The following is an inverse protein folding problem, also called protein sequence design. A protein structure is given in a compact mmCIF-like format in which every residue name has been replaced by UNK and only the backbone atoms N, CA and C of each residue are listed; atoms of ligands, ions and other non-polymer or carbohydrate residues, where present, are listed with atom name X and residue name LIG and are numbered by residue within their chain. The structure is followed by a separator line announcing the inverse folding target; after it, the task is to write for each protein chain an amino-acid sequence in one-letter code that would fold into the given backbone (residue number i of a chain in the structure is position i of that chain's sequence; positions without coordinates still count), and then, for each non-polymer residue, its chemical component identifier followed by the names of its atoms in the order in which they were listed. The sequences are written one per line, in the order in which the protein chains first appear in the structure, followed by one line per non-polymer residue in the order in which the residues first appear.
data_IF_274156804520
#
_entry.id   IF_274156804520
#
_cell.length_a   1.000
_cell.length_b   1.000
_cell.length_c   1.000
_cell.angle_alpha   90.00
_cell.angle_beta   90.00
_cell.angle_gamma   90.00
#
_symmetry.space_group_name_H-M   'P 1'
#
loop_
_entity.id
_entity.type
_entity.pdbx_description
1 polymer ?
#
# COMPACT_ATOMS: atom_id res chain seq x y z
N UNK A 1 27.13 -31.27 -6.12
CA UNK A 1 27.17 -30.25 -7.00
C UNK A 1 28.84 -29.92 -7.08
N UNK A 2 29.21 -29.74 -8.64
CA UNK A 2 30.29 -29.77 -9.00
C UNK A 2 30.89 -28.05 -9.20
N UNK A 3 31.86 -28.02 -8.59
CA UNK A 3 32.42 -26.26 -8.35
C UNK A 3 31.86 -25.46 -9.55
N UNK A 4 31.92 -26.37 -10.93
CA UNK A 4 31.82 -25.70 -12.56
C UNK A 4 30.49 -24.94 -12.68
N UNK A 5 29.37 -26.07 -11.87
CA UNK A 5 27.75 -25.82 -12.46
C UNK A 5 27.74 -24.79 -11.30
N UNK A 6 27.99 -24.50 -10.17
CA UNK A 6 28.33 -23.14 -10.07
C UNK A 6 28.66 -21.67 -10.37
N UNK A 7 29.70 -21.81 -11.39
CA UNK A 7 30.23 -20.72 -11.76
C UNK A 7 29.62 -20.90 -12.81
N UNK A 8 28.95 -21.44 -13.62
CA UNK A 8 28.03 -21.27 -14.84
C UNK A 8 26.53 -20.68 -14.25
N UNK A 9 26.19 -21.28 -13.33
CA UNK A 9 24.87 -20.34 -12.84
C UNK A 9 25.06 -18.93 -12.42
N UNK A 10 26.17 -18.56 -11.92
CA UNK A 10 26.61 -17.49 -11.24
C UNK A 10 26.77 -16.37 -12.79
N UNK A 11 27.69 -17.19 -13.61
CA UNK A 11 27.59 -16.41 -14.85
C UNK A 11 26.44 -16.03 -15.58
N UNK A 12 25.73 -17.14 -15.68
CA UNK A 12 24.25 -17.00 -16.36
C UNK A 12 23.67 -15.67 -15.70
N UNK A 13 23.34 -15.71 -14.36
CA UNK A 13 22.79 -14.72 -13.32
C UNK A 13 23.44 -13.38 -13.73
N UNK A 14 24.67 -13.12 -14.06
CA UNK A 14 25.44 -12.11 -14.05
C UNK A 14 24.68 -11.31 -15.77
N UNK A 15 24.99 -12.70 -16.88
CA UNK A 15 24.51 -12.14 -18.13
C UNK A 15 23.04 -11.46 -18.22
N UNK A 16 21.99 -11.99 -17.33
CA UNK A 16 20.51 -11.47 -17.11
C UNK A 16 20.78 -10.19 -16.81
N UNK A 17 21.41 -10.45 -15.60
CA UNK A 17 21.40 -9.03 -14.79
C UNK A 17 21.62 -7.79 -15.63
N UNK A 18 22.88 -8.22 -16.82
CA UNK A 18 23.46 -7.01 -17.73
C UNK A 18 22.30 -6.95 -18.51
N UNK A 19 21.64 -7.82 -19.16
CA UNK A 19 20.58 -7.87 -20.34
C UNK A 19 19.20 -6.78 -19.45
N UNK A 20 19.18 -6.94 -18.46
CA UNK A 20 17.44 -6.16 -17.75
C UNK A 20 18.41 -4.95 -17.86
N UNK A 21 19.66 -4.35 -17.28
CA UNK A 21 19.80 -3.46 -16.92
C UNK A 21 20.23 -2.51 -18.05
N UNK A 22 20.31 -3.17 -18.99
CA UNK A 22 20.26 -2.50 -20.80
C UNK A 22 19.29 -2.31 -20.93
N UNK A 23 18.41 -3.44 -21.11
CA UNK A 23 17.02 -3.03 -20.93
C UNK A 23 16.00 -1.69 -20.63
N UNK A 24 16.57 -1.49 -19.37
CA UNK A 24 15.80 -0.22 -18.19
C UNK A 24 16.27 0.74 -18.70
N UNK A 25 17.79 1.09 -19.38
CA UNK A 25 18.70 1.87 -19.39
C UNK A 25 17.32 2.60 -21.13
N UNK A 26 17.40 1.81 -21.74
CA UNK A 26 17.00 1.88 -23.17
C UNK A 26 15.50 2.51 -22.79
N UNK A 27 14.95 2.17 -22.03
CA UNK A 27 13.16 2.44 -21.61
C UNK A 27 13.51 3.59 -20.94
N UNK A 28 14.25 4.01 -19.89
CA UNK A 28 14.38 5.26 -19.87
C UNK A 28 14.30 6.61 -20.59
N UNK A 29 15.70 6.33 -21.42
CA UNK A 29 15.84 6.91 -22.51
C UNK A 29 14.65 7.45 -23.49
N UNK A 30 13.79 6.19 -23.42
CA UNK A 30 12.21 6.44 -24.40
C UNK A 30 11.35 6.80 -23.66
N UNK A 31 11.36 6.90 -22.53
CA UNK A 31 10.38 7.82 -21.76
C UNK A 31 10.38 8.86 -21.23
N UNK A 32 11.51 9.28 -21.01
CA UNK A 32 12.36 10.56 -21.17
C UNK A 32 12.05 11.44 -22.46
N UNK A 33 12.25 10.65 -23.66
CA UNK A 33 12.07 11.41 -25.00
C UNK A 33 10.69 11.57 -25.39
N UNK A 34 10.00 10.53 -25.00
CA UNK A 34 8.38 10.91 -25.39
C UNK A 34 7.97 11.79 -24.41
N UNK A 35 8.24 12.19 -22.86
CA UNK A 35 8.26 12.75 -22.01
C UNK A 35 8.32 14.26 -22.94
N UNK A 36 9.90 14.45 -22.92
CA UNK A 36 9.63 15.82 -23.66
C UNK A 36 9.10 16.01 -24.90
N UNK A 37 8.53 15.38 -26.09
CA UNK A 37 7.56 15.18 -27.22
C UNK A 37 6.54 15.66 -26.44
N UNK A 38 6.08 15.46 -25.08
CA UNK A 38 4.68 15.98 -24.79
C UNK A 38 4.72 17.53 -24.16
N UNK A 39 5.75 17.28 -23.22
CA UNK A 39 5.57 18.37 -22.32
C UNK A 39 7.00 19.63 -22.47
N UNK A 40 7.86 19.60 -23.57
CA UNK A 40 8.41 20.05 -24.51
C UNK A 40 10.05 20.72 -23.18
N UNK A 41 10.17 19.85 -22.14
CA UNK A 41 11.19 19.98 -21.26
C UNK A 41 11.01 18.76 -20.60
N UNK A 42 12.31 18.84 -19.90
CA UNK A 42 13.20 18.02 -19.41
C UNK A 42 12.34 17.42 -18.07
N UNK A 43 12.28 16.26 -17.79
CA UNK A 43 11.54 15.50 -16.73
C UNK A 43 11.66 16.10 -15.06
N UNK A 44 13.18 15.76 -15.02
CA UNK A 44 13.61 15.46 -13.83
C UNK A 44 14.71 17.18 -13.35
N UNK A 45 14.76 18.21 -14.97
CA UNK A 45 15.57 19.15 -14.52
C UNK A 45 14.67 20.40 -15.04
N UNK A 46 13.58 20.43 -15.31
CA UNK A 46 12.26 20.73 -16.10
C UNK A 46 13.15 22.10 -17.19
N UNK A 47 14.14 22.19 -17.31
CA UNK A 47 15.43 22.45 -18.59
C UNK A 47 14.08 22.53 -19.68
N UNK A 48 14.21 23.36 -20.59
CA UNK A 48 13.47 23.64 -22.34
C UNK A 48 13.97 22.20 -22.96
N UNK A 49 13.86 21.57 -23.34
CA UNK A 49 14.36 20.13 -24.43
C UNK A 49 13.57 20.37 -25.79
N UNK A 50 14.42 19.99 -26.70
CA UNK A 50 13.81 19.66 -27.97
C UNK A 50 14.01 17.69 -27.97
N UNK A 51 12.88 16.74 -28.31
CA UNK A 51 13.63 15.64 -28.82
C UNK A 51 13.96 15.23 -29.60
N UNK A 52 14.67 14.21 -29.44
CA UNK A 52 15.90 13.98 -30.95
C UNK A 52 15.59 13.21 -31.65
N UNK A 53 14.74 12.13 -31.42
CA UNK A 53 13.86 11.90 -32.65
C UNK A 53 12.40 12.77 -33.03
N UNK A 54 12.22 12.10 -34.57
CA UNK A 54 11.33 12.79 -34.95
C UNK A 54 9.53 11.77 -34.89
N UNK A 55 9.94 10.79 -34.82
CA UNK A 55 9.29 9.21 -34.32
C UNK A 55 8.14 9.95 -32.93
N UNK A 56 6.92 9.73 -33.18
CA UNK A 56 6.42 10.15 -31.59
C UNK A 56 6.39 8.73 -31.13
N UNK A 57 7.17 8.99 -30.14
CA UNK A 57 7.14 7.96 -29.13
C UNK A 57 5.98 8.37 -28.24
N UNK A 58 5.37 6.79 -27.95
CA UNK A 58 3.84 6.79 -26.37
C UNK A 58 4.80 6.79 -25.33
N UNK A 59 4.06 7.98 -24.57
CA UNK A 59 4.57 7.86 -23.19
C UNK A 59 3.60 6.34 -22.75
N UNK A 60 4.51 5.26 -22.04
CA UNK A 60 3.95 4.36 -21.58
C UNK A 60 3.47 4.30 -20.04
N UNK A 61 2.24 5.01 -20.06
CA UNK A 61 1.74 4.78 -18.40
C UNK A 61 2.24 3.71 -17.88
N UNK A 62 2.99 4.22 -16.84
CA UNK A 62 3.68 3.15 -15.93
C UNK A 62 3.05 2.38 -15.21
N UNK A 63 2.45 1.80 -15.27
CA UNK A 63 1.35 1.07 -15.08
C UNK A 63 1.29 -0.36 -15.00
N UNK A 64 2.18 -0.90 -16.22
CA UNK A 64 2.06 -2.06 -16.62
C UNK A 64 3.45 -2.74 -17.12
N UNK A 65 4.55 -2.29 -17.24
CA UNK A 65 5.87 -2.82 -17.68
C UNK A 65 7.02 -2.45 -17.21
N UNK A 66 7.17 -3.13 -15.94
CA UNK A 66 9.05 -2.84 -15.44
C UNK A 66 9.01 -4.62 -15.56
N UNK A 67 9.66 -4.90 -15.79
CA UNK A 67 10.55 -6.61 -15.43
C UNK A 67 10.50 -6.81 -14.10
N UNK A 68 9.64 -6.33 -13.37
CA UNK A 68 9.79 -6.64 -11.93
C UNK A 68 10.02 -8.17 -11.83
N UNK A 69 11.11 -8.45 -10.89
CA UNK A 69 11.34 -9.82 -10.45
C UNK A 69 10.89 -10.09 -9.50
N UNK A 70 9.30 -9.79 -9.00
CA UNK A 70 8.60 -10.19 -8.65
C UNK A 70 7.58 -10.38 -9.57
N UNK A 71 7.31 -11.31 -10.16
CA UNK A 71 5.74 -11.84 -11.01
C UNK A 71 5.22 -11.42 -9.60
N UNK A 72 3.56 -10.67 -9.91
CA UNK A 72 2.21 -10.71 -8.88
C UNK A 72 2.37 -9.29 -8.20
N UNK A 73 3.27 -8.05 -8.41
CA UNK A 73 2.97 -6.68 -7.34
C UNK A 73 2.01 -5.68 -7.95
N UNK A 74 0.58 -6.23 -8.75
CA UNK A 74 0.14 -4.73 -9.54
C UNK A 74 -1.25 -5.37 -8.40
N UNK A 75 -1.29 -4.04 -8.02
CA UNK A 75 -2.67 -3.13 -7.55
C UNK A 75 -3.85 -3.52 -8.89
N UNK A 76 -4.61 -3.70 -7.91
CA UNK A 76 -5.83 -4.63 -9.02
C UNK A 76 -6.77 -3.39 -9.79
N UNK A 77 -7.13 -3.26 -10.72
CA UNK A 77 -7.89 -2.05 -11.34
C UNK A 77 -9.04 -1.44 -10.73
N UNK A 78 -9.54 -2.33 -9.61
CA UNK A 78 -10.62 -1.85 -8.75
C UNK A 78 -10.42 -0.61 -7.72
N UNK A 79 -9.05 -1.14 -7.01
CA UNK A 79 -8.26 0.18 -6.13
C UNK A 79 -7.92 0.91 -6.72
N UNK A 80 -7.33 1.05 -8.30
CA UNK A 80 -6.63 1.76 -8.71
C UNK A 80 -7.77 2.84 -9.02
N UNK A 81 -9.08 2.44 -9.64
CA UNK A 81 -9.98 3.49 -10.39
C UNK A 81 -11.00 3.85 -8.88
N UNK A 82 -11.12 3.17 -7.83
CA UNK A 82 -11.43 3.74 -6.44
C UNK A 82 -10.14 5.05 -5.77
N UNK A 83 -9.45 4.79 -5.91
CA UNK A 83 -8.31 5.44 -5.60
C UNK A 83 -8.29 7.14 -7.00
N UNK A 84 -8.33 6.76 -7.81
CA UNK A 84 -8.55 7.90 -8.67
C UNK A 84 -10.07 8.69 -8.46
N UNK A 85 -10.64 7.74 -8.45
CA UNK A 85 -12.73 8.21 -8.10
C UNK A 85 -12.65 9.14 -6.64
N UNK A 86 -11.65 8.88 -6.02
CA UNK A 86 -12.36 9.33 -4.78
C UNK A 86 -11.06 9.91 -3.21
N UNK A 87 -10.20 9.59 -3.77
CA UNK A 87 -8.67 10.40 -3.52
C UNK A 87 -8.37 11.38 -4.18
N UNK A 88 -7.36 12.28 -3.48
CA UNK A 88 -6.75 13.07 -4.12
C UNK A 88 -4.98 12.73 -4.56
N UNK A 89 -4.91 13.61 -4.60
CA UNK A 89 -2.61 13.36 -5.08
C UNK A 89 -1.66 12.68 -3.95
N UNK A 90 -2.17 13.08 -2.64
CA UNK A 90 -1.88 12.68 -1.52
C UNK A 90 -2.37 11.16 -1.20
N UNK A 91 -3.20 10.33 -1.69
CA UNK A 91 -3.57 9.76 -1.88
C UNK A 91 -4.88 9.39 0.07
N UNK A 92 -5.70 10.56 -0.22
CA UNK A 92 -6.54 10.79 1.07
C UNK A 92 -7.91 10.83 0.61
N UNK A 93 -8.68 10.22 0.89
CA UNK A 93 -9.84 10.51 0.64
C UNK A 93 -10.37 12.17 0.47
N UNK A 94 -10.81 12.62 -0.35
CA UNK A 94 -11.01 14.10 -0.59
C UNK A 94 -12.00 14.39 0.18
N UNK A 95 -13.38 13.94 0.78
CA UNK A 95 -14.39 13.93 1.81
C UNK A 95 -15.06 13.00 2.50
N UNK A 96 -15.86 12.78 3.83
CA UNK A 96 -16.03 12.41 4.19
C UNK A 96 -16.88 11.22 3.17
N UNK A 97 -18.02 11.48 2.65
CA UNK A 97 -18.61 11.03 1.59
C UNK A 97 -17.67 10.09 0.31
N UNK A 98 -16.47 10.21 0.27
CA UNK A 98 -15.48 9.55 -0.64
C UNK A 98 -14.67 8.69 0.43
N UNK A 99 -14.50 8.72 1.46
CA UNK A 99 -13.94 7.68 2.38
C UNK A 99 -15.10 6.63 2.20
N UNK A 100 -16.08 7.42 2.64
CA UNK A 100 -17.32 6.16 3.04
C UNK A 100 -17.78 5.03 1.82
N UNK A 101 -17.42 5.76 0.63
CA UNK A 101 -17.28 5.08 -0.97
C UNK A 101 -16.15 4.36 -0.95
N UNK A 102 -15.15 5.19 -0.94
CA UNK A 102 -13.61 3.87 -0.72
C UNK A 102 -13.48 2.62 0.12
N UNK A 103 -14.35 2.86 1.65
CA UNK A 103 -14.47 1.79 2.43
C UNK A 103 -15.36 0.96 2.28
N UNK A 104 -16.69 1.17 1.77
CA UNK A 104 -17.35 0.09 1.12
C UNK A 104 -16.94 -0.57 -0.49
N UNK A 105 -16.17 0.14 -1.11
CA UNK A 105 -15.07 -0.78 -2.07
C UNK A 105 -14.13 -1.62 -1.46
N UNK A 106 -13.29 -0.96 -0.54
CA UNK A 106 -12.33 -2.10 0.76
C UNK A 106 -13.16 -2.95 0.98
N UNK A 107 -14.19 -3.17 1.58
CA UNK A 107 -14.81 -4.48 1.67
C UNK A 107 -15.11 -5.23 1.12
N UNK A 108 -15.79 -5.14 0.09
CA UNK A 108 -16.46 -5.70 -0.96
C UNK A 108 -15.61 -6.24 -1.88
N UNK A 109 -14.83 -5.37 -2.63
CA UNK A 109 -14.02 -5.67 -3.68
C UNK A 109 -12.57 -5.73 -3.61
N UNK A 110 -11.89 -5.57 -2.48
CA UNK A 110 -10.54 -5.55 -2.14
C UNK A 110 -10.12 -7.15 -1.95
N UNK A 111 -9.82 -8.34 -2.66
CA UNK A 111 -9.23 -9.39 -2.15
C UNK A 111 -7.90 -9.80 -1.90
N UNK A 112 -6.63 -8.86 -2.66
CA UNK A 112 -5.51 -9.81 -2.90
C UNK A 112 -4.84 -8.69 -1.35
N UNK A 113 -3.45 -9.32 -1.30
CA UNK A 113 -2.79 -8.40 -0.26
C UNK A 113 -1.89 -7.09 -0.76
N UNK A 114 -1.73 -6.81 -2.06
CA UNK A 114 -1.60 -5.40 -2.14
C UNK A 114 -2.42 -4.66 -2.28
N UNK A 115 -4.00 -5.08 -2.75
CA UNK A 115 -5.51 -4.28 -2.45
C UNK A 115 -5.41 -3.85 -1.17
N UNK A 116 -4.91 -4.92 -0.34
CA UNK A 116 -4.88 -4.59 1.41
C UNK A 116 -4.01 -3.66 1.34
N UNK A 117 -3.06 -3.62 1.45
CA UNK A 117 -1.58 -2.94 1.84
C UNK A 117 -1.74 -0.98 0.84
N UNK A 118 -2.24 -1.32 -0.26
CA UNK A 118 -2.76 0.09 -0.51
C UNK A 118 -4.12 0.82 -0.42
N UNK A 119 -5.09 0.30 0.27
CA UNK A 119 -6.44 0.82 1.09
C UNK A 119 -5.73 0.99 2.14
N UNK A 120 -5.05 -0.10 2.93
CA UNK A 120 -4.73 0.48 4.20
C UNK A 120 -4.24 1.74 4.61
N UNK A 121 -3.37 2.20 3.45
CA UNK A 121 -2.39 2.97 3.31
C UNK A 121 -3.40 4.38 3.00
N UNK A 122 -4.20 4.49 1.88
CA UNK A 122 -5.29 5.53 1.71
C UNK A 122 -6.18 5.94 2.87
N UNK A 123 -6.43 4.56 3.75
CA UNK A 123 -7.24 4.87 5.16
C UNK A 123 -6.44 5.46 6.47
N UNK A 124 -5.32 5.33 6.51
CA UNK A 124 -4.26 5.80 7.34
C UNK A 124 -4.09 7.38 6.99
N UNK A 125 -4.01 7.46 5.53
CA UNK A 125 -3.65 9.39 5.11
C UNK A 125 -5.10 9.94 5.56
N UNK A 126 -6.01 9.25 5.35
CA UNK A 126 -7.55 9.86 5.21
C UNK A 126 -7.91 9.86 6.70
N UNK A 127 -7.39 9.46 7.96
CA UNK A 127 -7.07 9.10 9.16
C UNK A 127 -6.75 10.42 9.66
N UNK A 128 -5.38 10.72 8.92
CA UNK A 128 -4.38 11.56 9.41
C UNK A 128 -4.43 12.84 8.36
N UNK A 129 -5.31 13.27 8.05
CA UNK A 129 -5.68 13.98 7.33
C UNK A 129 -6.53 15.34 8.11
N UNK A 130 -5.40 16.89 8.37
CA UNK A 130 -5.70 17.81 9.04
C UNK A 130 -7.05 17.96 8.89
N UNK A 131 -7.75 18.13 7.36
CA UNK A 131 -9.00 18.60 6.35
C UNK A 131 -9.78 17.35 6.89
N UNK A 132 -10.67 18.13 7.64
CA UNK A 132 -11.99 17.20 7.90
C UNK A 132 -11.50 16.06 9.01
N UNK A 133 -10.73 15.76 9.67
CA UNK A 133 -10.27 14.92 10.51
C UNK A 133 -11.52 14.18 11.55
N UNK A 134 -12.05 15.10 12.48
CA UNK A 134 -13.21 14.73 12.84
C UNK A 134 -14.18 13.62 12.21
N UNK A 135 -14.60 14.53 11.21
CA UNK A 135 -15.75 14.21 10.29
C UNK A 135 -15.11 12.58 9.23
N UNK A 136 -14.04 12.31 8.97
CA UNK A 136 -13.54 11.46 8.47
C UNK A 136 -13.32 10.54 9.86
N UNK A 137 -12.96 10.33 10.80
CA UNK A 137 -12.96 9.54 12.04
C UNK A 137 -13.99 8.71 12.36
N UNK A 138 -15.13 10.01 12.50
CA UNK A 138 -16.93 9.75 12.62
C UNK A 138 -17.26 8.84 11.63
N UNK A 139 -17.14 9.43 10.00
CA UNK A 139 -17.62 8.43 8.76
C UNK A 139 -17.01 6.93 9.05
N UNK A 140 -15.79 7.11 9.71
CA UNK A 140 -15.11 5.52 9.51
C UNK A 140 -15.50 4.41 10.64
N UNK A 141 -15.96 4.60 11.61
CA UNK A 141 -16.47 4.23 12.53
C UNK A 141 -17.99 3.91 12.53
N UNK A 142 -18.68 4.90 12.13
CA UNK A 142 -20.25 4.76 11.59
C UNK A 142 -20.54 3.76 10.93
N UNK A 143 -19.16 3.45 9.65
CA UNK A 143 -19.04 2.03 8.75
C UNK A 143 -18.13 1.32 9.31
N UNK A 144 -18.01 0.98 10.49
CA UNK A 144 -17.33 0.14 10.90
C UNK A 144 -16.13 -0.33 10.17
N UNK A 145 -15.07 0.67 9.87
CA UNK A 145 -13.96 0.46 9.38
C UNK A 145 -13.24 0.06 10.36
N UNK A 146 -13.15 -0.18 11.39
CA UNK A 146 -12.24 -0.70 12.05
C UNK A 146 -12.44 -2.38 12.52
N UNK A 147 -13.48 -2.89 11.74
CA UNK A 147 -13.96 -4.16 12.41
C UNK A 147 -13.66 -4.73 10.57
N UNK A 148 -13.45 -3.99 9.68
CA UNK A 148 -12.82 -3.94 8.97
C UNK A 148 -10.86 -4.94 8.66
N UNK A 149 -10.74 -3.67 9.37
CA UNK A 149 -9.11 -3.42 9.68
C UNK A 149 -8.50 -5.06 10.61
N UNK A 150 -10.16 -5.16 11.43
CA UNK A 150 -9.69 -6.42 12.78
C UNK A 150 -9.98 -7.54 11.70
N UNK A 151 -10.47 -7.57 10.69
CA UNK A 151 -10.81 -8.58 9.83
C UNK A 151 -9.80 -9.05 8.79
N UNK A 152 -8.84 -8.38 8.50
CA UNK A 152 -8.03 -8.01 7.56
C UNK A 152 -6.84 -8.95 8.77
N UNK A 153 -6.84 -8.06 9.47
CA UNK A 153 -5.62 -8.62 10.85
C UNK A 153 -6.05 -9.92 11.05
N UNK A 154 -7.05 -10.56 11.38
CA UNK A 154 -7.31 -12.40 11.27
C UNK A 154 -6.84 -12.56 10.30
N UNK A 155 -7.42 -12.44 8.89
CA UNK A 155 -6.91 -12.94 7.77
C UNK A 155 -5.43 -12.93 7.36
N UNK A 156 -4.77 -12.01 7.88
CA UNK A 156 -2.93 -12.41 8.25
C UNK A 156 -2.33 -12.66 9.13
N UNK A 157 -3.18 -13.43 10.28
CA UNK A 157 -2.74 -13.75 11.34
C UNK A 157 -3.02 -15.52 11.05
N UNK A 158 -3.54 -16.01 10.07
CA UNK A 158 -4.12 -17.26 9.65
C UNK A 158 -3.12 -17.47 8.76
N UNK A 159 -2.03 -16.57 8.14
CA UNK A 159 -0.53 -17.29 7.32
C UNK A 159 0.63 -17.30 7.97
N UNK A 160 1.46 -17.96 7.91
CA UNK A 160 3.15 -17.71 8.39
C UNK A 160 3.62 -17.34 7.51
N UNK A 161 4.00 -16.68 6.68
CA UNK A 161 4.75 -16.19 5.00
C UNK A 161 5.35 -15.03 6.12
N UNK A 162 5.85 -14.08 5.86
CA UNK A 162 6.88 -13.45 5.77
C UNK A 162 5.93 -11.76 5.41
N UNK A 163 5.33 -12.27 3.96
CA UNK A 163 4.01 -10.71 4.00
C UNK A 163 3.10 -10.60 4.56
N UNK A 164 3.01 -11.91 4.80
CA UNK A 164 1.48 -11.98 6.16
C UNK A 164 2.02 -11.19 7.36
N UNK A 165 2.84 -11.40 8.13
CA UNK A 165 3.84 -10.65 9.17
C UNK A 165 3.97 -9.41 8.64
N UNK A 166 4.61 -8.76 7.64
CA UNK A 166 4.64 -7.53 7.33
C UNK A 166 3.33 -6.89 7.50
N UNK A 167 2.34 -7.61 6.74
CA UNK A 167 1.16 -6.93 6.51
C UNK A 167 0.49 -6.57 8.30
N UNK A 168 0.65 -7.68 8.85
CA UNK A 168 0.27 -7.40 10.08
C UNK A 168 0.95 -6.05 11.09
N UNK A 169 2.09 -6.01 10.96
CA UNK A 169 2.71 -4.62 11.29
C UNK A 169 2.56 -3.72 10.91
N UNK A 170 2.54 -3.49 9.70
CA UNK A 170 1.90 -2.15 9.23
C UNK A 170 0.70 -1.87 9.67
N UNK A 171 -0.63 -3.19 9.66
CA UNK A 171 -2.08 -2.90 10.40
C UNK A 171 -1.70 -2.34 12.02
N UNK A 172 -1.37 -2.80 12.84
CA UNK A 172 -0.98 -2.75 13.74
C UNK A 172 -0.56 -1.49 14.24
N UNK A 173 0.41 -0.73 13.45
CA UNK A 173 1.19 0.76 13.52
C UNK A 173 -0.21 1.71 12.78
N UNK A 174 -1.24 1.24 11.90
CA UNK A 174 -2.51 1.81 11.35
C UNK A 174 -3.03 2.15 12.93
N UNK A 175 -3.69 0.83 13.05
CA UNK A 175 -4.42 1.14 14.47
C UNK A 175 -3.92 2.10 15.61
N UNK A 176 -2.59 1.49 16.08
CA UNK A 176 -1.93 2.48 16.86
C UNK A 176 -2.02 3.99 16.83
N UNK A 177 -1.51 4.84 15.59
CA UNK A 177 -2.17 6.16 15.13
C UNK A 177 -3.45 6.45 15.31
N UNK A 178 -4.52 5.90 14.69
CA UNK A 178 -5.54 6.26 15.06
C UNK A 178 -6.64 5.63 15.89
N UNK A 179 -6.44 5.71 17.13
CA UNK A 179 -7.64 5.25 17.92
C UNK A 179 -9.02 6.04 17.88
N UNK A 180 -9.43 4.54 17.76
CA UNK A 180 -11.26 5.35 18.05
C UNK A 180 -11.77 5.77 18.53
N UNK A 181 -12.46 7.18 18.10
CA UNK A 181 -12.84 8.16 19.41
C UNK A 181 -14.12 8.06 19.79
N UNK A 182 -15.15 6.76 19.61
CA UNK A 182 -15.92 6.55 20.51
C UNK A 182 -15.57 5.12 21.57
N UNK A 183 -15.75 5.68 22.94
CA UNK A 183 -15.89 4.84 23.52
C UNK A 183 -16.67 3.29 23.55
N UNK A 184 -17.46 3.43 22.92
CA UNK A 184 -17.89 1.88 22.37
C UNK A 184 -17.02 0.79 21.48
N UNK A 185 -17.14 1.92 20.75
CA UNK A 185 -15.92 1.48 18.98
C UNK A 185 -14.26 1.09 19.77
N UNK A 186 -13.97 1.87 20.95
CA UNK A 186 -12.75 1.51 21.62
C UNK A 186 -13.01 0.14 22.13
N UNK A 187 -13.81 -0.09 22.98
CA UNK A 187 -14.04 -1.13 23.93
C UNK A 187 -14.04 -3.06 23.05
N UNK A 188 -14.88 -2.64 21.72
CA UNK A 188 -15.62 -3.24 20.87
C UNK A 188 -13.72 -3.87 20.38
N UNK A 189 -13.26 -2.93 19.77
CA UNK A 189 -12.08 -3.36 18.90
C UNK A 189 -10.80 -3.90 19.96
N UNK A 190 -10.54 -3.22 20.98
CA UNK A 190 -9.84 -4.03 22.50
C UNK A 190 -10.24 -5.80 22.53
N UNK A 191 -11.68 -5.50 23.02
CA UNK A 191 -12.04 -7.19 22.63
C UNK A 191 -11.65 -8.17 21.35
N UNK A 192 -11.98 -7.96 20.59
CA UNK A 192 -11.51 -8.72 19.44
C UNK A 192 -9.77 -8.72 18.62
N UNK A 193 -9.21 -7.73 19.23
CA UNK A 193 -8.10 -7.92 19.12
C UNK A 193 -7.24 -8.86 20.00
N UNK A 194 -7.42 -8.80 21.49
CA UNK A 194 -7.61 -9.60 22.19
C UNK A 194 -7.84 -11.39 21.82
N UNK A 195 -8.41 -11.19 20.92
CA UNK A 195 -8.61 -12.96 20.44
C UNK A 195 -7.24 -13.51 19.43
N UNK A 196 -6.61 -12.44 19.27
CA UNK A 196 -5.75 -12.64 18.07
C UNK A 196 -4.11 -12.85 18.64
N UNK A 197 -3.97 -12.33 19.95
CA UNK A 197 -2.66 -12.60 21.27
C UNK A 197 -2.27 -13.80 20.87
N UNK A 198 -3.09 -14.88 21.18
CA UNK A 198 -2.20 -15.99 21.21
C UNK A 198 -1.65 -16.60 20.08
N UNK A 199 -2.67 -16.53 18.47
CA UNK A 199 -2.60 -16.63 17.42
C UNK A 199 -1.18 -15.91 16.37
N UNK A 200 -1.34 -15.04 16.28
CA UNK A 200 -0.60 -13.86 16.11
C UNK A 200 0.81 -14.11 16.30
N UNK A 201 1.66 -14.44 14.89
CA UNK A 201 2.80 -14.43 14.67
C UNK A 201 3.80 -13.42 15.09
N UNK A 202 5.46 -13.74 14.75
CA UNK A 202 6.76 -12.84 15.43
C UNK A 202 6.23 -12.14 16.61
N UNK A 203 7.49 -12.10 17.66
CA UNK A 203 7.73 -11.78 18.54
C UNK A 203 7.17 -9.63 18.63
N UNK A 204 8.01 -9.37 17.94
CA UNK A 204 7.65 -7.91 17.54
C UNK A 204 6.02 -7.37 17.22
N UNK A 205 5.42 -8.04 16.44
CA UNK A 205 4.12 -7.57 16.23
C UNK A 205 3.38 -8.05 18.05
N UNK A 206 3.32 -9.45 18.64
CA UNK A 206 2.65 -9.50 19.69
C UNK A 206 3.11 -8.43 20.55
N UNK A 207 4.70 -7.85 20.45
CA UNK A 207 4.59 -6.55 21.44
C UNK A 207 3.91 -5.08 21.43
N UNK A 208 3.82 -4.92 19.68
CA UNK A 208 3.28 -3.74 19.16
C UNK A 208 1.82 -4.34 19.15
N UNK A 209 0.96 -5.39 19.31
CA UNK A 209 -0.55 -5.63 19.63
C UNK A 209 -1.06 -5.21 20.81
N UNK A 210 0.33 -5.91 21.94
CA UNK A 210 -0.03 -5.49 23.26
C UNK A 210 0.03 -4.01 23.72
N UNK A 211 1.16 -3.16 23.02
CA UNK A 211 1.02 -1.64 22.46
C UNK A 211 -0.50 -0.76 22.20
N UNK A 212 -0.95 -1.83 20.73
CA UNK A 212 -2.04 -1.07 20.78
C UNK A 212 -3.58 -1.34 21.86
N UNK A 213 -3.49 -2.57 22.22
CA UNK A 213 -4.75 -2.51 23.36
C UNK A 213 -4.63 -1.46 24.66
N UNK A 214 -3.18 -1.81 25.26
CA UNK A 214 -2.74 -0.84 26.33
C UNK A 214 -3.21 0.83 26.49
N UNK A 215 -2.68 1.46 24.96
CA UNK A 215 -3.14 2.45 24.29
C UNK A 215 -4.82 2.68 24.37
N UNK A 216 -5.38 1.82 23.92
CA UNK A 216 -7.07 2.00 23.59
C UNK A 216 -7.53 1.73 25.40
N UNK A 217 -7.25 1.00 26.43
CA UNK A 217 -7.51 0.62 27.44
C UNK A 217 -7.34 1.91 28.45
N UNK A 218 -6.07 2.95 28.14
CA UNK A 218 -6.01 4.07 28.92
C UNK A 218 -6.78 4.78 28.32
N UNK A 219 -7.12 4.67 27.24
CA UNK A 219 -8.19 5.56 26.77
C UNK A 219 -9.72 5.59 27.24
N UNK A 220 -10.12 4.42 27.33
CA UNK A 220 -11.19 4.16 28.28
C UNK A 220 -11.46 4.15 29.23
N UNK A 221 -10.10 4.37 29.66
CA UNK A 221 -10.30 4.63 31.64
C UNK A 221 -10.19 5.94 32.22
N UNK A 222 -9.95 6.70 30.87
CA UNK A 222 -10.19 8.38 30.99
C UNK A 222 -11.08 9.01 30.88
#
# INVERSE_FOLDING_TARGET
MSANTTTEMLKNALVLQLEAVKRLVTEYHQQTEAYIQQFGHLPLSQQPAEAEHVARITLRNLTSSSPSLAEGCAVSEVILDATKKHCDVDMCATSPEHLESFLDISRNDVKTAEDRVHALFVLDASLASAQHQKEMQSKFEGKQGYDLLVEWLAVSCSYKDETSKAFTELLLLVLQRNVPSMSFTTKTVVKSLAQYKKVMKGKNNKVLLQNVMDKYRKKINQ
#
